data_IF_132233652654
#
_entry.id   IF_132233652654
#
_cell.length_a   1.000
_cell.length_b   1.000
_cell.length_c   1.000
_cell.angle_alpha   90.00
_cell.angle_beta   90.00
_cell.angle_gamma   90.00
#
_symmetry.space_group_name_H-M   'P 1'
#
loop_
_entity.id
_entity.type
_entity.pdbx_description
1 polymer ?
#
# COMPACT_ATOMS: atom_id res chain seq x y z
N UNK A 1 29.19 25.74 26.90
CA UNK A 1 28.19 26.44 26.23
C UNK A 1 27.64 25.21 25.94
N UNK A 2 26.60 24.08 26.64
CA UNK A 2 25.69 23.56 25.46
C UNK A 2 24.71 23.77 24.44
N UNK A 3 24.73 23.31 23.08
CA UNK A 3 23.79 23.78 21.91
C UNK A 3 22.54 23.14 22.26
N UNK A 4 21.54 24.58 21.95
CA UNK A 4 20.18 23.90 22.19
C UNK A 4 19.75 22.38 21.44
N UNK A 5 20.87 21.71 20.19
CA UNK A 5 20.53 20.82 19.72
C UNK A 5 21.08 19.27 20.98
N UNK A 6 22.27 19.61 21.64
CA UNK A 6 22.81 19.23 22.55
C UNK A 6 21.50 18.73 23.50
N UNK A 7 20.95 19.99 24.12
CA UNK A 7 19.79 20.36 25.25
C UNK A 7 18.57 19.32 24.57
N UNK A 8 18.35 19.25 23.52
CA UNK A 8 17.60 18.38 22.68
C UNK A 8 17.45 16.71 22.72
N UNK A 9 18.86 16.50 22.61
CA UNK A 9 18.96 14.86 22.38
C UNK A 9 19.30 14.67 24.07
N UNK A 10 20.00 15.42 25.08
CA UNK A 10 19.65 15.39 26.27
C UNK A 10 18.31 15.15 26.96
N UNK A 11 17.53 15.67 26.54
CA UNK A 11 16.36 15.72 26.62
C UNK A 11 15.49 14.30 26.20
N UNK A 12 16.45 13.44 25.66
CA UNK A 12 15.16 12.29 24.98
C UNK A 12 14.67 12.45 23.83
N UNK A 13 14.44 13.98 23.31
CA UNK A 13 13.79 14.46 22.08
C UNK A 13 14.38 13.90 20.71
N UNK A 14 13.83 13.06 19.75
CA UNK A 14 14.17 12.80 18.82
C UNK A 14 14.71 13.86 17.64
N UNK A 15 15.87 13.75 17.24
CA UNK A 15 15.78 14.90 16.38
C UNK A 15 15.28 14.55 14.84
N UNK A 16 14.48 15.57 13.73
CA UNK A 16 14.37 14.89 12.80
C UNK A 16 15.23 15.31 11.56
N UNK A 17 15.30 13.61 11.02
CA UNK A 17 16.40 14.04 9.62
C UNK A 17 16.59 15.32 8.79
N UNK A 18 17.66 15.73 8.78
CA UNK A 18 17.59 17.07 7.85
C UNK A 18 16.82 16.64 6.60
N UNK A 19 16.33 17.88 5.57
CA UNK A 19 15.66 17.67 4.30
C UNK A 19 17.10 16.99 3.30
N UNK A 20 18.41 17.00 3.60
CA UNK A 20 19.70 16.95 3.04
C UNK A 20 19.41 15.56 2.64
N UNK A 21 18.54 14.89 3.96
CA UNK A 21 18.95 13.44 4.04
C UNK A 21 17.73 12.49 3.67
N UNK A 22 17.08 13.26 2.83
CA UNK A 22 15.66 12.68 2.31
C UNK A 22 15.95 12.21 0.81
N UNK A 23 15.58 11.58 0.10
CA UNK A 23 15.99 10.92 -0.83
C UNK A 23 15.25 11.90 -1.77
N UNK A 24 15.79 12.30 -2.95
CA UNK A 24 15.16 13.29 -3.95
C UNK A 24 14.07 12.31 -4.95
N UNK A 25 13.02 12.85 -4.95
CA UNK A 25 11.95 11.95 -5.89
C UNK A 25 11.43 13.29 -6.79
N UNK A 26 11.55 12.68 -7.96
CA UNK A 26 10.71 13.88 -9.21
C UNK A 26 9.23 14.10 -8.67
N UNK A 27 8.72 15.27 -9.06
CA UNK A 27 7.06 15.26 -8.18
C UNK A 27 6.65 14.96 -9.20
N UNK A 28 6.71 14.60 -10.08
CA UNK A 28 5.70 13.88 -11.17
C UNK A 28 5.65 12.14 -10.87
N UNK A 29 6.66 11.76 -10.51
CA UNK A 29 6.75 10.06 -10.21
C UNK A 29 5.95 10.11 -9.03
N UNK A 30 6.07 10.76 -8.19
CA UNK A 30 5.23 10.78 -6.75
C UNK A 30 3.97 10.68 -6.78
N UNK A 31 3.52 12.13 -7.33
CA UNK A 31 2.48 12.50 -8.17
C UNK A 31 1.28 10.66 -9.07
N UNK A 32 2.09 10.57 -9.52
CA UNK A 32 1.52 9.47 -10.71
C UNK A 32 1.63 7.75 -9.28
N UNK A 33 2.61 7.82 -8.68
CA UNK A 33 2.91 7.01 -7.28
C UNK A 33 1.67 7.02 -6.26
N UNK A 34 1.21 8.13 -5.84
CA UNK A 34 0.52 8.44 -5.03
C UNK A 34 -1.34 7.94 -5.56
N UNK A 35 -1.53 8.61 -6.93
CA UNK A 35 -2.88 8.26 -8.14
C UNK A 35 -3.30 6.61 -7.90
N UNK A 36 -1.78 5.68 -8.24
CA UNK A 36 -1.90 4.85 -8.32
C UNK A 36 -2.09 3.90 -6.89
N UNK A 37 -1.60 4.48 -5.88
CA UNK A 37 -2.29 3.86 -4.40
C UNK A 37 -3.23 4.35 -4.07
N UNK A 38 -3.94 5.48 -4.32
CA UNK A 38 -5.36 5.73 -4.35
C UNK A 38 -5.97 4.88 -5.07
N UNK A 39 -5.69 5.00 -6.94
CA UNK A 39 -6.92 4.01 -7.37
C UNK A 39 -6.87 2.48 -6.62
N UNK A 40 -5.99 1.98 -5.95
CA UNK A 40 -6.09 0.77 -5.61
C UNK A 40 -6.65 0.68 -4.39
N UNK A 41 -6.75 1.61 -3.41
CA UNK A 41 -7.53 1.59 -2.08
C UNK A 41 -8.69 1.60 -3.07
N UNK A 42 -9.44 2.97 -3.74
CA UNK A 42 -10.60 3.20 -4.17
C UNK A 42 -11.18 2.04 -5.10
N UNK A 43 -10.72 0.88 -5.34
CA UNK A 43 -10.82 -0.59 -6.21
C UNK A 43 -11.12 -1.68 -5.21
N UNK A 44 -10.24 -1.27 -4.27
CA UNK A 44 -10.75 -2.61 -3.33
C UNK A 44 -11.93 -1.85 -1.88
N UNK A 45 -12.29 -0.46 -1.87
CA UNK A 45 -12.77 -0.36 -1.17
C UNK A 45 -14.49 -0.24 -2.02
N UNK A 46 -14.41 -0.25 -3.10
CA UNK A 46 -15.90 -0.93 -3.65
C UNK A 46 -15.65 -1.91 -4.33
N UNK A 47 -14.40 -3.13 -4.33
CA UNK A 47 -14.91 -4.03 -4.79
C UNK A 47 -15.73 -4.80 -3.34
N UNK A 48 -14.93 -4.43 -1.92
CA UNK A 48 -15.85 -5.36 -0.83
C UNK A 48 -16.25 -5.10 -0.20
N UNK A 49 -16.72 -3.73 -0.16
CA UNK A 49 -17.95 -3.40 0.55
C UNK A 49 -18.45 -1.57 -0.10
N UNK A 50 -18.97 -1.82 -1.08
CA UNK A 50 -19.63 -1.17 -1.70
C UNK A 50 -20.86 -1.02 -1.35
N UNK A 51 -21.56 -2.14 -0.60
CA UNK A 51 -23.11 -2.23 -0.18
C UNK A 51 -23.06 -1.83 1.33
N UNK A 52 -22.36 -1.71 1.95
CA UNK A 52 -21.98 -1.58 3.28
C UNK A 52 -22.07 -0.05 3.92
N UNK A 53 -22.12 0.86 3.00
CA UNK A 53 -21.75 2.38 3.68
C UNK A 53 -20.80 2.78 4.29
N UNK A 54 -20.72 4.19 5.23
CA UNK A 54 -19.49 4.45 5.32
C UNK A 54 -18.83 3.82 6.17
N UNK A 55 -19.10 3.01 7.34
CA UNK A 55 -18.41 2.69 8.19
C UNK A 55 -17.74 1.10 7.68
N UNK A 56 -18.74 0.05 6.83
CA UNK A 56 -17.77 -0.40 5.99
C UNK A 56 -16.51 -0.56 5.18
N UNK A 57 -16.73 0.91 4.41
CA UNK A 57 -15.47 1.70 3.63
C UNK A 57 -14.46 1.78 4.71
N UNK A 58 -14.99 2.45 5.72
CA UNK A 58 -13.51 2.61 6.25
C UNK A 58 -12.62 1.35 7.24
N UNK A 59 -13.74 0.43 7.14
CA UNK A 59 -12.76 -0.98 8.09
C UNK A 59 -11.91 -1.72 6.82
N UNK A 60 -12.16 -1.38 5.71
CA UNK A 60 -11.71 -2.14 4.44
C UNK A 60 -10.15 -1.67 4.28
N UNK A 61 -10.68 -0.04 3.94
CA UNK A 61 -9.09 0.91 4.14
C UNK A 61 -8.49 0.88 5.58
N UNK A 62 -9.02 0.50 6.52
CA UNK A 62 -7.76 0.41 8.13
C UNK A 62 -7.28 -0.80 7.93
N UNK A 63 -7.87 -1.94 7.53
CA UNK A 63 -7.55 -3.30 7.30
C UNK A 63 -6.34 -3.68 6.11
N UNK A 64 -6.36 -2.85 5.11
CA UNK A 64 -5.25 -2.28 4.13
C UNK A 64 -4.49 -1.77 4.82
N UNK A 65 -4.43 -0.78 5.32
CA UNK A 65 -3.65 0.48 5.62
C UNK A 65 -2.75 -0.09 6.93
N UNK A 66 -3.26 -0.85 7.35
CA UNK A 66 -2.96 -1.60 9.10
C UNK A 66 -1.47 -2.55 8.33
N UNK A 67 -2.31 -3.24 6.73
CA UNK A 67 -1.63 -4.36 6.70
C UNK A 67 -0.17 -4.01 5.77
N UNK A 68 -0.17 -2.79 4.99
CA UNK A 68 1.15 -2.08 4.48
C UNK A 68 1.83 -1.33 5.93
N UNK A 69 1.41 -1.28 7.05
CA UNK A 69 2.36 -0.90 7.95
C UNK A 69 2.66 -2.20 8.97
N UNK A 70 2.54 -3.27 8.43
CA UNK A 70 2.94 -4.82 9.32
C UNK A 70 3.72 -4.87 8.46
N UNK A 71 5.27 -5.59 8.79
CA UNK A 71 6.38 -6.15 8.38
C UNK A 71 5.99 -7.06 7.23
N UNK A 72 4.88 -8.10 7.97
CA UNK A 72 4.37 -8.95 8.06
C UNK A 72 3.33 -9.26 5.95
N UNK A 73 3.91 -7.94 5.49
CA UNK A 73 2.60 -7.98 4.62
C UNK A 73 3.48 -6.60 3.74
N UNK A 74 3.25 -6.89 2.22
CA UNK A 74 3.73 -5.88 1.21
C UNK A 74 3.38 -4.24 1.56
N UNK A 75 4.74 -3.21 1.58
CA UNK A 75 4.70 -1.92 1.93
C UNK A 75 4.04 -1.38 0.91
N UNK A 76 3.00 -1.31 0.36
CA UNK A 76 2.48 -0.71 -0.47
C UNK A 76 0.73 -0.89 -0.76
N UNK A 77 0.01 -0.47 -0.94
CA UNK A 77 -1.62 -0.48 -0.97
C UNK A 77 -1.69 -1.12 -2.26
N UNK A 78 -1.21 -0.77 -3.60
CA UNK A 78 -1.45 -1.69 -4.71
C UNK A 78 -0.93 -3.34 -4.17
N UNK A 79 0.69 -3.16 -3.72
CA UNK A 79 1.14 -4.70 -3.35
C UNK A 79 -0.03 -5.62 -2.51
N UNK A 80 -0.33 -5.03 -1.45
CA UNK A 80 -1.40 -5.95 -0.76
C UNK A 80 -2.68 -6.01 -1.59
N UNK A 81 -3.22 -4.83 -1.86
CA UNK A 81 -5.01 -5.15 -2.18
C UNK A 81 -4.48 -6.59 -3.42
N UNK A 82 -3.26 -6.74 -4.21
CA UNK A 82 -3.05 -7.82 -5.05
C UNK A 82 -2.22 -9.23 -4.60
N UNK A 83 -2.41 -9.15 -3.13
CA UNK A 83 -1.66 -9.90 -2.72
C UNK A 83 -2.29 -11.81 -3.16
N UNK A 84 -1.40 -12.18 -3.67
CA UNK A 84 -2.24 -14.07 -3.43
C UNK A 84 -1.06 -14.79 -4.56
N UNK A 85 -0.53 -16.04 -4.56
CA UNK A 85 -0.09 -16.45 -4.94
C UNK A 85 -0.19 -16.32 -7.26
N UNK A 86 0.76 -16.36 -7.47
CA UNK A 86 0.39 -16.65 -9.06
C UNK A 86 0.90 -17.87 -9.31
N UNK A 87 0.67 -17.77 -11.26
CA UNK A 87 1.52 -18.96 -11.66
C UNK A 87 2.00 -17.93 -13.19
N UNK A 88 2.83 -18.86 -13.72
CA UNK A 88 3.55 -18.42 -15.44
C UNK A 88 2.59 -18.48 -16.32
N UNK A 89 2.31 -17.82 -17.06
CA UNK A 89 1.86 -18.20 -18.15
C UNK A 89 2.04 -19.45 -19.15
N UNK A 90 1.28 -19.88 -19.43
CA UNK A 90 1.75 -21.42 -20.47
C UNK A 90 2.84 -20.87 -21.58
N UNK A 91 2.68 -19.44 -21.94
CA UNK A 91 3.97 -18.99 -22.70
C UNK A 91 5.17 -18.96 -22.47
N UNK A 92 5.37 -19.42 -21.25
CA UNK A 92 6.75 -18.91 -20.98
C UNK A 92 7.54 -18.12 -20.63
N UNK A 93 6.67 -16.41 -20.77
CA UNK A 93 7.28 -15.41 -21.64
C UNK A 93 7.71 -14.33 -20.00
N UNK A 94 7.62 -14.81 -18.93
CA UNK A 94 7.89 -14.13 -17.62
C UNK A 94 6.31 -13.32 -17.35
N UNK A 95 5.30 -13.58 -17.63
CA UNK A 95 4.17 -13.25 -17.24
C UNK A 95 3.81 -13.75 -16.32
N UNK A 96 3.35 -13.24 -15.24
CA UNK A 96 2.42 -13.98 -14.11
C UNK A 96 0.77 -13.48 -14.07
N UNK A 97 0.15 -14.74 -13.91
CA UNK A 97 -1.14 -14.15 -13.71
C UNK A 97 -1.55 -14.90 -11.87
N UNK A 98 -2.49 -13.88 -11.82
CA UNK A 98 -2.93 -14.57 -10.39
C UNK A 98 -3.78 -15.76 -9.87
N UNK A 99 -3.35 -16.70 -9.01
CA UNK A 99 -4.80 -17.71 -9.08
C UNK A 99 -5.94 -17.28 -8.32
N UNK A 100 -6.71 -18.16 -9.34
CA UNK A 100 -7.96 -17.64 -9.02
C UNK A 100 -8.56 -18.14 -7.98
N UNK A 101 -9.15 -17.20 -7.50
CA UNK A 101 -10.27 -17.56 -5.83
C UNK A 101 -8.89 -17.83 -4.72
N UNK A 102 -7.79 -17.56 -4.84
CA UNK A 102 -6.69 -17.57 -3.59
C UNK A 102 -5.79 -16.14 -3.13
N UNK A 103 -6.63 -14.93 -3.57
CA UNK A 103 -5.85 -13.42 -3.16
C UNK A 103 -6.62 -12.96 -1.89
N UNK A 104 -6.05 -12.66 -1.36
CA UNK A 104 -5.71 -11.96 -0.01
C UNK A 104 -7.48 -10.99 -0.04
N UNK A 105 -7.56 -10.00 -0.78
CA UNK A 105 -8.71 -9.95 -1.57
C UNK A 105 -9.43 -10.23 -2.48
N UNK A 106 -10.41 -11.23 -2.68
CA UNK A 106 -11.15 -12.29 -2.97
C UNK A 106 -11.17 -11.89 -4.95
N UNK A 107 -11.88 -10.67 -4.93
CA UNK A 107 -12.13 -9.59 -6.22
C UNK A 107 -11.07 -9.95 -7.06
N UNK A 108 -9.92 -9.86 -6.59
CA UNK A 108 -9.04 -9.24 -7.71
C UNK A 108 -8.46 -10.73 -8.34
N UNK A 109 -9.05 -11.84 -8.15
CA UNK A 109 -8.51 -13.32 -8.49
C UNK A 109 -9.88 -13.87 -8.72
N UNK A 110 -11.19 -13.30 -8.61
CA UNK A 110 -12.16 -14.13 -8.86
C UNK A 110 -12.86 -14.45 -10.51
N UNK A 111 -11.79 -14.25 -11.26
CA UNK A 111 -12.08 -14.05 -12.54
C UNK A 111 -13.60 -13.37 -13.13
N UNK A 112 -13.72 -12.64 -12.98
CA UNK A 112 -15.22 -11.85 -13.08
C UNK A 112 -14.15 -10.63 -13.91
N UNK A 113 -14.64 -9.65 -14.52
CA UNK A 113 -14.20 -8.81 -15.30
C UNK A 113 -14.67 -7.31 -13.95
N UNK A 114 -13.55 -6.67 -13.58
CA UNK A 114 -13.56 -5.92 -12.70
C UNK A 114 -13.82 -4.19 -13.75
N UNK A 115 -15.21 -4.08 -13.01
CA UNK A 115 -16.00 -2.97 -13.45
C UNK A 115 -16.05 -1.46 -13.05
#
# INVERSE_FOLDING_TARGET
MISLQEMLVLMGIATTPSVADVPTIKPDVLIKHQQEEISCMADNIYFEARNQGTAGWSAVASVTLNRVKDKRFPNTVCEVVKQGPTRESWKQNGEFYPLKHRCQFSWYCDGKADV
#
